data_IF_995992311137
#
_entry.id   IF_995992311137
#
_cell.length_a   1.000
_cell.length_b   1.000
_cell.length_c   1.000
_cell.angle_alpha   90.00
_cell.angle_beta   90.00
_cell.angle_gamma   90.00
#
_symmetry.space_group_name_H-M   'P 1'
#
loop_
_entity.id
_entity.type
_entity.pdbx_description
1 polymer ?
#
# COMPACT_ATOMS: atom_id res chain seq x y z
N UNK A 1 12.25 20.37 6.13
CA UNK A 1 12.81 18.94 5.71
C UNK A 1 14.42 19.73 5.17
N UNK A 2 15.42 18.71 5.33
CA UNK A 2 16.83 18.96 5.27
C UNK A 2 16.72 18.29 3.95
N UNK A 3 17.41 19.13 2.91
CA UNK A 3 18.13 18.54 1.77
C UNK A 3 19.34 18.01 2.10
N UNK A 4 19.75 16.65 1.68
CA UNK A 4 20.88 15.68 2.02
C UNK A 4 21.65 15.40 0.82
N UNK A 5 22.76 15.90 0.74
CA UNK A 5 23.62 16.39 -0.99
C UNK A 5 24.36 14.84 -0.63
N UNK A 6 24.73 14.52 -1.80
CA UNK A 6 25.88 13.43 -1.65
C UNK A 6 26.71 13.13 -2.63
N UNK A 7 27.90 13.67 -2.81
CA UNK A 7 28.98 13.63 -3.85
C UNK A 7 29.42 12.13 -4.10
N UNK A 8 29.93 11.75 -5.62
CA UNK A 8 30.47 10.80 -5.92
C UNK A 8 31.36 9.98 -4.63
N UNK A 9 32.22 10.80 -3.95
CA UNK A 9 32.95 10.01 -2.71
C UNK A 9 31.68 9.32 -1.50
N UNK A 10 30.62 10.02 -1.13
CA UNK A 10 30.09 9.75 -0.35
C UNK A 10 29.50 8.30 -0.64
N UNK A 11 29.75 7.22 0.50
CA UNK A 11 28.74 5.79 0.24
C UNK A 11 27.64 6.22 0.53
N UNK A 12 26.49 5.72 -0.22
CA UNK A 12 25.15 5.56 -0.20
C UNK A 12 24.73 3.88 0.32
N UNK A 13 24.16 4.31 1.51
CA UNK A 13 23.80 3.16 1.99
C UNK A 13 22.03 2.93 1.96
N UNK A 14 21.64 1.86 1.94
CA UNK A 14 20.38 1.51 1.75
C UNK A 14 19.80 1.61 2.91
N UNK A 15 18.79 2.10 3.36
CA UNK A 15 17.65 1.99 4.45
C UNK A 15 16.49 1.37 4.43
N UNK A 16 15.94 1.25 3.46
CA UNK A 16 15.04 0.59 2.94
C UNK A 16 15.05 -0.21 1.68
N UNK A 17 13.83 -0.67 1.28
CA UNK A 17 13.68 -1.70 0.07
C UNK A 17 12.58 -2.12 -0.14
N UNK A 18 11.93 -1.38 -1.47
CA UNK A 18 10.81 -1.52 -1.44
C UNK A 18 10.52 -3.18 -2.99
N UNK A 19 9.81 -3.84 -2.33
CA UNK A 19 9.37 -4.87 -3.25
C UNK A 19 8.19 -5.15 -3.88
N UNK A 20 7.80 -5.42 -4.87
CA UNK A 20 6.64 -5.94 -6.00
C UNK A 20 6.85 -7.14 -6.15
N UNK A 21 5.64 -7.75 -5.49
CA UNK A 21 5.59 -9.22 -5.53
C UNK A 21 3.88 -9.45 -6.73
N UNK A 22 4.51 -10.00 -7.71
CA UNK A 22 3.64 -10.12 -8.88
C UNK A 22 3.34 -11.76 -9.55
N UNK A 23 2.06 -12.37 -9.38
CA UNK A 23 2.43 -13.49 -9.67
C UNK A 23 0.63 -13.77 -10.08
N UNK A 24 0.42 -15.21 -10.54
CA UNK A 24 -1.21 -15.83 -10.38
C UNK A 24 -1.75 -16.24 -9.49
N UNK A 25 -2.79 -15.57 -9.12
CA UNK A 25 -4.08 -15.99 -8.12
C UNK A 25 -3.29 -17.43 -7.97
N UNK A 26 -3.39 -17.46 -6.58
CA UNK A 26 -3.20 -18.73 -5.48
C UNK A 26 -1.68 -19.61 -5.20
N UNK A 27 -0.88 -18.20 -6.37
CA UNK A 27 0.85 -19.19 -5.80
C UNK A 27 1.33 -18.44 -4.78
N UNK A 28 0.48 -18.02 -3.62
CA UNK A 28 1.33 -17.60 -2.48
C UNK A 28 2.08 -16.37 -1.77
N UNK A 29 1.09 -15.30 -2.44
CA UNK A 29 1.96 -14.07 -2.57
C UNK A 29 1.70 -13.72 -0.83
N UNK A 30 0.27 -14.06 -0.50
CA UNK A 30 0.36 -13.47 1.03
C UNK A 30 0.68 -14.29 2.10
N UNK A 31 0.88 -16.00 1.53
CA UNK A 31 1.73 -16.44 2.41
C UNK A 31 3.63 -15.99 2.55
N UNK A 32 3.72 -15.18 1.36
CA UNK A 32 5.36 -15.26 1.15
C UNK A 32 5.82 -13.94 2.20
N UNK A 33 4.49 -13.04 2.35
CA UNK A 33 4.22 -11.77 3.08
C UNK A 33 4.48 -11.53 4.43
N UNK A 34 4.41 -12.80 5.38
CA UNK A 34 3.95 -13.45 6.66
C UNK A 34 5.98 -13.87 7.09
N UNK A 35 6.41 -13.94 5.74
CA UNK A 35 7.98 -14.15 5.97
C UNK A 35 8.90 -13.12 6.37
N UNK A 36 8.44 -12.16 6.05
CA UNK A 36 9.41 -10.69 5.84
C UNK A 36 9.32 -10.61 7.86
N UNK A 37 10.14 -9.71 7.52
CA UNK A 37 10.79 -9.06 9.29
C UNK A 37 9.85 -8.25 9.73
N UNK A 38 9.63 -8.92 11.12
CA UNK A 38 8.21 -8.11 11.61
C UNK A 38 6.98 -7.44 10.86
N UNK A 39 6.35 -8.24 10.06
CA UNK A 39 5.15 -7.77 8.73
C UNK A 39 4.39 -7.14 9.64
N UNK A 40 3.66 -5.90 9.58
CA UNK A 40 2.19 -5.44 9.57
C UNK A 40 2.04 -5.55 7.98
N UNK A 41 0.97 -6.30 7.99
CA UNK A 41 -0.04 -6.59 6.77
C UNK A 41 -1.35 -5.88 6.39
N UNK A 42 -1.73 -5.04 5.59
CA UNK A 42 -2.33 -4.08 5.20
C UNK A 42 -3.69 -4.73 4.82
N UNK A 43 -4.59 -5.05 5.10
CA UNK A 43 -5.14 -6.73 4.32
C UNK A 43 -6.50 -5.54 3.32
N UNK A 44 -6.67 -5.21 2.23
CA UNK A 44 -7.42 -4.61 1.64
C UNK A 44 -8.62 -5.21 0.64
N UNK A 45 -7.99 -6.07 0.42
CA UNK A 45 -8.85 -7.18 -0.42
C UNK A 45 -9.65 -7.99 0.58
N UNK A 46 -9.37 -8.43 2.05
CA UNK A 46 -10.05 -8.96 2.70
C UNK A 46 -9.50 -10.62 2.11
N UNK A 47 -8.61 -11.05 1.80
CA UNK A 47 -7.51 -12.22 0.96
C UNK A 47 -7.12 -13.37 2.30
N UNK A 48 -6.99 -12.26 3.93
CA UNK A 48 -5.78 -12.66 4.53
C UNK A 48 -6.46 -14.18 4.93
N UNK A 49 -7.92 -14.49 4.98
CA UNK A 49 -8.39 -15.60 5.57
C UNK A 49 -7.63 -16.84 4.84
N UNK A 50 -7.56 -16.74 3.67
CA UNK A 50 -6.75 -17.61 2.51
C UNK A 50 -5.71 -18.29 3.17
N UNK A 51 -4.74 -17.63 3.67
CA UNK A 51 -3.62 -18.32 4.28
C UNK A 51 -3.84 -19.10 5.34
N UNK A 52 -3.33 -19.85 5.13
CA UNK A 52 -3.05 -21.24 6.04
C UNK A 52 -3.18 -20.82 7.79
N UNK A 53 -3.28 -21.16 8.62
CA UNK A 53 -2.95 -19.80 9.82
C UNK A 53 -1.90 -20.61 10.62
N UNK A 54 -1.64 -21.82 10.63
CA UNK A 54 0.25 -22.02 10.62
C UNK A 54 1.26 -21.15 9.88
N UNK A 55 0.86 -20.53 9.06
CA UNK A 55 1.65 -19.81 8.33
C UNK A 55 1.52 -17.54 8.46
N UNK A 56 0.55 -17.39 9.09
CA UNK A 56 0.06 -16.11 9.43
C UNK A 56 1.18 -16.05 10.75
N UNK A 57 1.98 -15.53 10.69
CA UNK A 57 2.87 -15.19 11.35
C UNK A 57 3.23 -13.68 11.65
N UNK A 58 2.58 -12.79 10.84
CA UNK A 58 2.72 -11.19 10.46
C UNK A 58 1.05 -10.92 11.51
N UNK A 59 1.23 -9.05 11.68
CA UNK A 59 0.03 -8.92 12.32
C UNK A 59 -0.97 -8.17 10.72
N UNK A 60 -2.02 -8.97 11.09
CA UNK A 60 -2.96 -8.44 9.78
C UNK A 60 -3.87 -6.90 10.40
N UNK A 61 -3.80 -6.07 9.70
CA UNK A 61 -5.08 -4.88 9.76
C UNK A 61 -6.01 -4.82 8.95
N UNK A 62 -6.76 -5.40 9.01
CA UNK A 62 -8.11 -5.16 7.50
C UNK A 62 -8.76 -3.21 7.53
N UNK A 63 -8.23 -3.22 6.16
CA UNK A 63 -8.57 -1.72 6.14
C UNK A 63 -9.38 -1.79 4.98
N UNK A 64 -10.87 -0.89 5.20
CA UNK A 64 -12.15 -0.73 4.36
C UNK A 64 -12.22 0.42 3.74
N UNK A 65 -11.39 1.37 4.19
CA UNK A 65 -11.38 2.89 3.74
C UNK A 65 -9.95 3.25 3.89
N UNK A 66 -9.48 4.27 2.99
CA UNK A 66 -8.30 4.78 3.03
C UNK A 66 -8.00 5.51 4.24
N UNK A 67 -9.38 6.49 4.78
CA UNK A 67 -8.59 7.08 6.42
C UNK A 67 -8.64 6.25 7.51
N UNK A 68 -9.03 4.63 7.27
CA UNK A 68 -8.50 3.72 8.24
C UNK A 68 -7.13 3.54 8.68
N UNK A 69 -6.59 3.72 7.01
CA UNK A 69 -5.09 3.66 7.04
C UNK A 69 -4.23 4.74 7.48
N UNK A 70 -5.07 6.46 7.39
CA UNK A 70 -4.31 7.79 7.51
C UNK A 70 -4.52 7.73 9.12
N UNK A 71 -5.54 6.88 9.58
CA UNK A 71 -6.10 6.95 11.39
C UNK A 71 -4.93 6.52 12.53
N UNK A 72 -4.70 5.67 11.52
CA UNK A 72 -3.01 5.21 12.14
C UNK A 72 -2.05 6.11 12.94
N UNK A 73 -1.80 5.85 14.30
CA UNK A 73 -1.00 6.60 14.57
C UNK A 73 0.36 6.29 14.37
N UNK A 74 1.46 7.23 14.12
CA UNK A 74 3.07 6.73 14.15
C UNK A 74 3.88 5.83 14.75
N UNK A 75 3.26 5.71 16.19
CA UNK A 75 3.19 4.75 17.31
C UNK A 75 2.72 3.53 16.88
N UNK A 76 2.15 3.51 16.05
CA UNK A 76 1.56 1.94 15.73
C UNK A 76 2.09 1.19 14.80
N UNK A 77 3.27 2.06 14.04
CA UNK A 77 4.85 1.56 13.50
C UNK A 77 6.03 0.50 14.22
N UNK A 78 6.13 1.04 15.17
CA UNK A 78 7.21 1.11 16.25
C UNK A 78 7.28 -0.38 16.31
N UNK A 79 6.22 -1.22 16.19
CA UNK A 79 6.38 -2.78 16.72
C UNK A 79 6.57 -3.44 15.10
N UNK A 80 6.90 -2.70 14.37
CA UNK A 80 6.87 -3.62 12.59
C UNK A 80 8.38 -3.22 11.60
N UNK A 81 8.53 -3.69 11.08
CA UNK A 81 9.85 -3.92 10.33
C UNK A 81 9.55 -3.30 9.09
N UNK A 82 8.62 -4.16 8.46
CA UNK A 82 7.78 -4.66 7.33
C UNK A 82 6.25 -4.29 7.10
N UNK A 83 5.89 -3.11 5.95
CA UNK A 83 4.95 -2.80 5.96
C UNK A 83 4.71 -3.75 4.40
N UNK A 84 3.44 -4.37 4.41
CA UNK A 84 2.95 -4.75 3.35
C UNK A 84 1.22 -4.64 3.11
N UNK A 85 0.92 -4.00 1.70
CA UNK A 85 -0.38 -3.57 1.40
C UNK A 85 -0.32 -5.11 0.00
N UNK A 86 -1.62 -5.66 0.82
CA UNK A 86 -2.20 -6.41 0.01
C UNK A 86 -3.86 -6.39 -0.53
N UNK A 87 -3.91 -6.33 -1.64
CA UNK A 87 -2.84 -6.32 -2.66
C UNK A 87 -2.90 -4.68 -2.70
N UNK A 88 -2.09 -4.12 -3.89
CA UNK A 88 -1.92 -2.55 -3.99
C UNK A 88 -3.05 -2.16 -5.26
N UNK A 89 -3.47 -3.42 -5.63
CA UNK A 89 -5.63 -2.87 -6.76
C UNK A 89 -6.10 -2.47 -5.62
N UNK A 90 -6.33 -3.16 -4.76
CA UNK A 90 -6.95 -2.55 -3.39
C UNK A 90 -7.39 -1.74 -2.90
N UNK A 91 -5.84 -1.41 -2.66
CA UNK A 91 -5.37 0.20 -2.10
C UNK A 91 -5.22 0.55 -2.92
N UNK A 92 -5.30 1.12 -4.06
CA UNK A 92 -5.42 1.99 -4.98
C UNK A 92 -7.03 2.52 -5.37
N UNK A 93 -7.69 1.46 -5.20
CA UNK A 93 -9.38 1.74 -5.41
C UNK A 93 -9.75 2.46 -3.98
N UNK A 94 -9.48 2.34 -2.68
CA UNK A 94 -9.74 2.41 -1.51
C UNK A 94 -9.49 4.23 -1.74
N UNK A 95 -7.92 4.43 -2.15
CA UNK A 95 -8.01 6.05 -2.42
C UNK A 95 -8.41 6.32 -4.24
N UNK A 96 -9.00 5.77 -4.88
CA UNK A 96 -10.00 6.32 -5.49
C UNK A 96 -11.28 7.10 -5.09
N UNK A 97 -11.47 5.87 -4.18
CA UNK A 97 -13.32 6.03 -3.36
C UNK A 97 -13.15 7.45 -2.76
N UNK A 98 -11.80 7.28 -1.78
CA UNK A 98 -11.05 8.69 -1.33
C UNK A 98 -11.40 10.12 -1.58
N UNK A 99 -10.69 9.93 -3.25
CA UNK A 99 -10.29 11.06 -4.44
C UNK A 99 -11.88 11.45 -4.92
N UNK A 100 -12.78 10.51 -4.76
CA UNK A 100 -14.33 10.33 -5.39
C UNK A 100 -15.20 11.47 -4.76
N UNK A 101 -15.18 11.09 -2.74
CA UNK A 101 -15.72 11.93 -2.30
C UNK A 101 -15.52 13.92 -2.17
N UNK A 102 -14.41 13.80 -2.56
CA UNK A 102 -14.45 14.99 -2.95
C UNK A 102 -15.28 15.98 -3.98
N UNK A 103 -16.52 16.99 -3.76
CA UNK A 103 -17.02 17.42 -4.67
C UNK A 103 -16.41 17.85 -5.70
N UNK A 104 -15.33 18.18 -6.16
CA UNK A 104 -14.36 19.49 -6.35
C UNK A 104 -14.02 18.14 -8.00
N UNK A 105 -13.95 17.08 -7.17
CA UNK A 105 -13.46 15.71 -8.36
C UNK A 105 -14.60 15.47 -8.95
N UNK A 106 -15.49 15.59 -8.56
CA UNK A 106 -17.27 14.77 -8.89
C UNK A 106 -17.28 15.78 -10.08
N UNK A 107 -17.01 17.25 -10.30
CA UNK A 107 -18.02 18.15 -11.21
C UNK A 107 -17.08 18.30 -12.23
N UNK A 108 -15.65 17.40 -12.36
CA UNK A 108 -15.36 17.62 -14.12
C UNK A 108 -15.75 16.62 -14.70
N UNK A 109 -15.75 16.29 -16.05
CA UNK A 109 -16.35 15.17 -16.92
C UNK A 109 -16.27 13.62 -16.26
N UNK A 110 -16.94 13.41 -17.27
CA UNK A 110 -17.07 11.72 -17.13
C UNK A 110 -15.45 10.91 -16.73
N UNK A 111 -14.31 11.49 -17.29
CA UNK A 111 -13.09 11.07 -17.23
C UNK A 111 -12.62 11.84 -15.72
N UNK A 112 -13.06 11.80 -14.90
CA UNK A 112 -13.37 12.23 -13.42
C UNK A 112 -12.32 11.49 -13.16
N UNK A 113 -12.77 9.89 -12.89
CA UNK A 113 -11.70 8.83 -12.50
C UNK A 113 -10.67 8.71 -12.75
N UNK A 114 -9.95 8.87 -13.71
CA UNK A 114 -9.07 8.86 -14.24
C UNK A 114 -7.99 10.30 -14.00
N UNK A 115 -8.58 11.47 -14.02
CA UNK A 115 -7.80 12.12 -13.35
C UNK A 115 -7.65 12.28 -11.85
N UNK A 116 -8.38 11.86 -11.29
CA UNK A 116 -8.28 11.75 -9.56
C UNK A 116 -7.71 10.57 -9.71
N UNK A 117 -7.35 9.80 -10.24
CA UNK A 117 -6.02 8.38 -10.13
C UNK A 117 -4.18 9.25 -10.78
N UNK A 118 -4.70 10.18 -10.87
CA UNK A 118 -3.44 11.27 -11.62
C UNK A 118 -3.19 11.01 -13.08
N UNK A 119 -4.31 9.96 -13.64
CA UNK A 119 -4.07 9.63 -14.86
C UNK A 119 -4.27 11.21 -16.24
N UNK A 120 -4.43 11.90 -15.69
CA UNK A 120 -5.42 13.07 -16.53
C UNK A 120 -4.27 13.37 -17.67
N UNK A 121 -3.51 13.27 -18.09
CA UNK A 121 -2.35 13.61 -18.77
C UNK A 121 -2.34 12.91 -19.85
N UNK A 122 -3.26 11.41 -19.69
CA UNK A 122 -3.78 10.34 -20.68
C UNK A 122 -4.82 10.52 -21.80
N UNK A 123 -4.06 10.94 -23.00
CA UNK A 123 -5.72 10.94 -23.62
C UNK A 123 -6.18 9.50 -24.18
N UNK A 124 -7.75 9.78 -24.00
CA UNK A 124 -8.08 8.58 -23.99
C UNK A 124 -9.53 8.39 -24.90
#
# INVERSE_FOLDING_TARGET
MAIEVFTPEKTLLVQSVICYLYTDPGLGKSSIAHTANKPVIFDFDKGQHRVAPELRRGTIVRIDTWPDLENLKDSFYDNYQTIVADTVGAMLDAIKDQLLKNPDNRQRDQTLTLKAQGLAGNKF
#
